data_IF_274408665701
#
_entry.id   IF_274408665701
#
_cell.length_a   1.000
_cell.length_b   1.000
_cell.length_c   1.000
_cell.angle_alpha   90.00
_cell.angle_beta   90.00
_cell.angle_gamma   90.00
#
_symmetry.space_group_name_H-M   'P 1'
#
loop_
_entity.id
_entity.type
_entity.pdbx_description
1 polymer ?
#
# COMPACT_ATOMS: atom_id res chain seq x y z
N UNK A 1 -7.24 0.67 -14.20
CA UNK A 1 -7.13 0.59 -15.78
C UNK A 1 -7.03 -0.34 -16.72
N UNK A 2 -5.98 -1.49 -15.45
CA UNK A 2 -6.05 -2.21 -16.85
C UNK A 2 -7.72 -3.36 -17.10
N UNK A 3 -8.32 -3.13 -16.35
CA UNK A 3 -9.49 -3.63 -16.38
C UNK A 3 -10.55 -3.15 -17.75
N UNK A 4 -10.24 -2.14 -17.69
CA UNK A 4 -11.06 -0.96 -18.82
C UNK A 4 -9.86 -0.87 -20.38
N UNK A 5 -8.73 -0.91 -19.99
CA UNK A 5 -7.52 -0.44 -21.13
C UNK A 5 -6.92 -1.81 -21.33
N UNK A 6 -6.81 -2.50 -20.69
CA UNK A 6 -5.55 -4.17 -20.94
C UNK A 6 -4.37 -3.55 -21.17
N UNK A 7 -3.21 -4.30 -21.43
CA UNK A 7 -1.94 -4.23 -21.38
C UNK A 7 -1.80 -3.64 -23.12
N UNK A 8 -1.29 -2.40 -22.79
CA UNK A 8 -1.23 -1.61 -23.80
C UNK A 8 0.00 -1.84 -25.12
N UNK A 9 -0.19 -2.61 -26.63
CA UNK A 9 0.12 -3.22 -27.28
C UNK A 9 1.36 -2.00 -28.39
N UNK A 10 2.19 -2.25 -28.04
CA UNK A 10 3.49 -1.38 -28.09
C UNK A 10 4.20 -2.00 -29.55
N UNK A 11 4.11 -1.92 -30.76
CA UNK A 11 4.38 -2.38 -31.81
C UNK A 11 5.78 -1.72 -32.20
N UNK A 12 6.84 -2.66 -32.82
CA UNK A 12 8.19 -1.71 -33.03
C UNK A 12 8.03 -0.41 -34.22
N UNK A 13 7.19 -0.73 -35.42
CA UNK A 13 6.39 0.45 -36.20
C UNK A 13 5.70 1.63 -35.23
N UNK A 14 5.53 1.21 -34.60
CA UNK A 14 4.94 2.57 -33.67
C UNK A 14 5.86 3.69 -33.49
N UNK A 15 5.35 4.84 -33.77
CA UNK A 15 5.60 6.39 -33.84
C UNK A 15 5.50 6.78 -31.76
N UNK A 16 6.34 7.56 -31.69
CA UNK A 16 6.09 8.24 -29.60
C UNK A 16 4.71 8.88 -29.96
N UNK A 17 4.50 9.56 -31.40
CA UNK A 17 2.84 10.31 -31.40
C UNK A 17 2.00 9.67 -31.10
N UNK A 18 1.76 8.17 -31.99
CA UNK A 18 1.10 6.93 -31.70
C UNK A 18 1.21 6.16 -30.49
N UNK A 19 2.00 6.19 -30.03
CA UNK A 19 1.88 5.66 -28.65
C UNK A 19 1.52 6.43 -28.00
N UNK A 20 1.63 8.12 -27.68
CA UNK A 20 1.05 9.24 -26.81
C UNK A 20 -0.35 9.18 -26.97
N UNK A 21 -1.17 9.09 -28.11
CA UNK A 21 -2.13 9.35 -28.44
C UNK A 21 -3.23 8.18 -27.98
N UNK A 22 -2.40 7.06 -27.97
CA UNK A 22 -3.01 5.50 -27.60
C UNK A 22 -2.99 6.15 -25.60
N UNK A 23 -1.59 6.45 -25.22
CA UNK A 23 -2.02 6.82 -23.77
C UNK A 23 -2.85 7.55 -23.38
N UNK A 24 -2.97 8.82 -24.17
CA UNK A 24 -3.95 9.95 -23.32
C UNK A 24 -5.52 9.10 -24.05
N UNK A 25 -5.66 8.52 -25.18
CA UNK A 25 -7.40 7.67 -24.91
C UNK A 25 -7.39 6.53 -24.24
N UNK A 26 -6.27 5.91 -23.89
CA UNK A 26 -6.65 4.83 -22.40
C UNK A 26 -6.75 5.93 -20.96
N UNK A 27 -6.09 7.10 -20.89
CA UNK A 27 -6.82 7.70 -19.71
C UNK A 27 -7.65 8.29 -20.14
N UNK A 28 -8.39 8.90 -20.80
CA UNK A 28 -9.91 8.89 -21.51
C UNK A 28 -10.53 8.21 -21.24
N UNK A 29 -10.39 7.05 -21.94
CA UNK A 29 -11.34 5.61 -20.97
C UNK A 29 -11.72 5.36 -19.51
N UNK A 30 -10.19 5.19 -19.23
CA UNK A 30 -10.31 5.41 -18.35
C UNK A 30 -10.66 6.19 -16.98
N UNK A 31 -10.80 7.12 -17.31
CA UNK A 31 -11.45 8.22 -16.65
C UNK A 31 -12.79 8.49 -16.72
N UNK A 32 -13.49 8.00 -17.81
CA UNK A 32 -14.71 8.25 -18.12
C UNK A 32 -15.74 7.47 -16.53
N UNK A 33 -16.44 7.77 -16.40
CA UNK A 33 -17.27 7.24 -15.25
C UNK A 33 -18.78 6.29 -15.91
N UNK A 34 -19.00 6.73 -17.23
CA UNK A 34 -20.14 6.30 -17.97
C UNK A 34 -19.85 4.82 -18.34
N UNK A 35 -21.37 3.97 -18.55
CA UNK A 35 -21.74 2.75 -19.11
C UNK A 35 -20.86 2.08 -20.33
N UNK A 36 -20.65 3.38 -21.18
CA UNK A 36 -19.71 2.76 -22.14
C UNK A 36 -18.61 2.70 -21.96
N UNK A 37 -18.29 3.11 -21.19
CA UNK A 37 -16.14 3.09 -20.81
C UNK A 37 -15.93 2.27 -19.00
N UNK A 38 -16.93 2.04 -18.65
CA UNK A 38 -17.00 0.68 -17.15
C UNK A 38 -16.20 -0.47 -18.24
N UNK A 39 -15.18 -1.44 -17.43
CA UNK A 39 -14.55 -2.25 -17.16
C UNK A 39 -15.48 -2.99 -18.58
N UNK A 40 -16.77 -3.87 -18.15
CA UNK A 40 -17.37 -4.21 -19.21
C UNK A 40 -18.39 -3.77 -19.94
N UNK A 41 -18.20 -2.24 -20.10
CA UNK A 41 -18.85 -2.07 -20.99
C UNK A 41 -17.66 -2.05 -22.34
N UNK A 42 -18.67 -1.40 -23.58
CA UNK A 42 -18.31 -1.83 -25.09
C UNK A 42 -17.42 -0.85 -25.82
N UNK A 43 -17.29 0.33 -24.93
CA UNK A 43 -16.04 1.12 -25.48
C UNK A 43 -14.81 0.78 -24.91
N UNK A 44 -14.65 0.57 -23.48
CA UNK A 44 -13.49 -0.35 -23.19
C UNK A 44 -13.39 -1.79 -23.67
N UNK A 45 -13.94 -2.26 -24.06
CA UNK A 45 -14.03 -3.71 -24.49
C UNK A 45 -13.60 -3.79 -25.96
N UNK A 46 -13.79 -2.75 -27.09
CA UNK A 46 -13.54 -2.56 -27.88
C UNK A 46 -11.95 -1.70 -28.02
N UNK A 47 -11.87 -0.50 -27.22
CA UNK A 47 -10.23 -0.10 -26.91
C UNK A 47 -9.12 -1.46 -26.85
N UNK A 48 -9.56 -2.68 -26.02
CA UNK A 48 -8.83 -3.45 -25.92
C UNK A 48 -8.79 -4.72 -26.88
N UNK A 49 -9.83 -4.77 -27.86
CA UNK A 49 -9.41 -5.33 -28.69
C UNK A 49 -8.30 -4.43 -30.00
N UNK A 50 -8.79 -3.56 -29.66
CA UNK A 50 -7.51 -3.00 -30.95
C UNK A 50 -6.62 -2.74 -30.38
N UNK A 51 -5.88 -2.06 -28.74
CA UNK A 51 -4.78 -1.54 -28.80
C UNK A 51 -4.10 -2.59 -27.75
N UNK A 52 -4.62 -3.76 -27.29
CA UNK A 52 -4.10 -3.69 -26.21
C UNK A 52 -3.72 -5.23 -26.84
N UNK A 53 -3.10 -6.06 -25.73
CA UNK A 53 -2.41 -7.27 -26.09
C UNK A 53 -4.15 -8.47 -25.71
N UNK A 54 -4.60 -9.59 -26.22
CA UNK A 54 -6.18 -10.14 -26.05
C UNK A 54 -5.98 -10.07 -24.96
N UNK A 55 -6.95 -9.85 -24.22
CA UNK A 55 -7.38 -10.65 -22.92
C UNK A 55 -7.68 -12.44 -23.19
N UNK A 56 -6.34 -12.53 -22.66
CA UNK A 56 -6.13 -14.26 -22.75
C UNK A 56 -7.06 -14.44 -21.01
N UNK A 57 -7.28 -16.21 -21.56
CA UNK A 57 -7.58 -16.95 -20.31
C UNK A 57 -6.94 -17.22 -18.95
N UNK A 58 -5.65 -17.20 -19.82
CA UNK A 58 -4.44 -16.97 -19.07
C UNK A 58 -3.97 -15.47 -18.07
N UNK A 59 -3.56 -16.21 -16.63
CA UNK A 59 -2.69 -14.59 -16.02
C UNK A 59 -1.21 -14.02 -16.42
N UNK A 60 -1.86 -12.89 -16.82
CA UNK A 60 -0.28 -12.76 -17.96
C UNK A 60 0.48 -12.03 -16.69
N UNK A 61 -0.48 -11.15 -16.00
CA UNK A 61 1.08 -10.69 -14.64
C UNK A 61 1.10 -11.68 -13.84
N UNK A 62 1.90 -12.22 -13.55
CA UNK A 62 2.10 -13.29 -12.50
C UNK A 62 2.38 -12.83 -10.93
N UNK A 63 2.59 -11.28 -11.21
CA UNK A 63 2.86 -10.84 -9.99
C UNK A 63 2.95 -9.20 -10.24
N UNK A 64 1.89 -8.56 -9.22
CA UNK A 64 1.80 -7.44 -9.00
C UNK A 64 1.94 -6.46 -7.48
N UNK A 65 3.34 -5.82 -7.71
CA UNK A 65 3.46 -5.72 -6.33
C UNK A 65 3.50 -3.66 -6.16
N UNK A 66 2.90 -3.71 -4.86
CA UNK A 66 2.35 -2.10 -4.64
C UNK A 66 2.50 -1.48 -3.65
N UNK A 67 3.13 -0.33 -3.81
CA UNK A 67 3.83 -0.27 -2.29
C UNK A 67 3.28 1.59 -2.06
N UNK A 68 1.94 1.24 -1.07
CA UNK A 68 1.35 2.76 -0.42
C UNK A 68 0.80 3.50 -1.57
N UNK A 69 0.27 2.25 -2.33
CA UNK A 69 -0.88 3.10 -3.71
C UNK A 69 -1.76 4.62 -2.95
N UNK A 70 -1.49 5.79 -3.47
CA UNK A 70 -2.35 6.86 -3.19
C UNK A 70 -3.45 7.06 -4.29
N UNK A 71 -4.39 7.24 -3.86
CA UNK A 71 -5.59 7.13 -4.83
C UNK A 71 -6.39 8.74 -4.57
N UNK A 72 -6.03 9.37 -4.04
CA UNK A 72 -6.66 10.93 -3.21
C UNK A 72 -6.77 11.53 -4.94
N UNK A 73 -7.88 12.00 -4.37
CA UNK A 73 -8.37 13.24 -4.61
C UNK A 73 -7.43 14.11 -5.01
N UNK A 74 -6.87 14.15 -5.85
CA UNK A 74 -5.83 15.01 -6.54
C UNK A 74 -4.78 15.51 -5.75
N UNK A 75 -3.85 14.69 -6.20
CA UNK A 75 -2.41 15.92 -6.35
C UNK A 75 -2.37 16.83 -6.88
N UNK A 76 -1.92 18.40 -6.70
CA UNK A 76 -2.45 19.53 -6.88
C UNK A 76 -1.81 20.07 -8.78
N UNK A 77 -2.18 19.00 -9.57
CA UNK A 77 -2.14 19.70 -10.87
C UNK A 77 -3.65 20.48 -11.12
N UNK A 78 -3.82 21.46 -10.60
CA UNK A 78 -5.14 22.41 -10.82
C UNK A 78 -5.23 22.58 -12.27
N UNK A 79 -5.73 21.97 -12.95
CA UNK A 79 -6.51 22.30 -14.38
C UNK A 79 -7.47 23.14 -14.08
N UNK A 80 -7.50 24.50 -14.18
CA UNK A 80 -8.67 25.59 -14.11
C UNK A 80 -10.22 25.09 -14.44
N UNK A 81 -10.55 24.29 -15.54
CA UNK A 81 -11.42 23.34 -15.78
C UNK A 81 -12.06 22.48 -15.42
N UNK A 82 -10.93 21.54 -15.18
CA UNK A 82 -11.66 19.79 -14.74
C UNK A 82 -11.08 19.63 -13.09
N UNK A 83 -10.92 20.38 -12.55
CA UNK A 83 -10.22 20.12 -10.99
C UNK A 83 -9.53 19.31 -10.61
N UNK A 84 -9.52 18.47 -9.74
CA UNK A 84 -9.13 16.88 -9.14
C UNK A 84 -9.63 15.59 -9.17
N UNK A 85 -10.46 15.64 -9.97
CA UNK A 85 -10.79 15.11 -11.05
C UNK A 85 -10.20 13.75 -11.53
N UNK A 86 -9.23 14.42 -12.52
CA UNK A 86 -8.08 13.46 -13.50
C UNK A 86 -7.20 12.31 -12.58
N UNK A 87 -7.07 12.68 -10.89
CA UNK A 87 -6.32 11.59 -10.44
C UNK A 87 -7.17 10.98 -9.62
N UNK A 88 -8.19 10.51 -9.50
CA UNK A 88 -8.72 9.63 -8.64
C UNK A 88 -9.31 8.35 -9.00
N UNK A 89 -9.00 7.35 -8.48
CA UNK A 89 -8.69 5.96 -9.00
C UNK A 89 -10.58 4.96 -9.47
N UNK A 90 -10.63 4.94 -10.85
CA UNK A 90 -12.18 4.77 -11.06
C UNK A 90 -12.51 3.35 -10.32
N UNK A 91 -11.06 2.19 -10.23
CA UNK A 91 -11.17 0.93 -10.02
C UNK A 91 -9.93 0.47 -9.02
N UNK A 92 -10.47 -0.37 -7.97
CA UNK A 92 -9.86 -0.19 -7.03
C UNK A 92 -10.12 -2.24 -7.31
N UNK A 93 -10.55 -2.70 -8.01
CA UNK A 93 -10.23 -3.90 -8.44
C UNK A 93 -9.18 -4.79 -9.05
N UNK A 94 -8.54 -6.01 -8.59
CA UNK A 94 -7.51 -6.46 -9.23
C UNK A 94 -8.32 -6.89 -10.66
N UNK A 95 -7.31 -6.73 -11.67
CA UNK A 95 -8.07 -7.42 -13.10
C UNK A 95 -7.89 -8.91 -13.00
N UNK A 96 -8.64 -9.95 -13.62
CA UNK A 96 -8.35 -11.23 -13.69
C UNK A 96 -6.98 -11.90 -14.26
N UNK A 97 -6.44 -10.81 -15.33
CA UNK A 97 -4.90 -11.20 -15.42
C UNK A 97 -4.11 -11.24 -14.99
N UNK A 98 -4.17 -10.61 -13.47
CA UNK A 98 -3.00 -10.25 -12.19
C UNK A 98 -3.22 -12.13 -11.83
N UNK A 99 -2.42 -12.78 -11.30
CA UNK A 99 -2.59 -13.81 -10.82
C UNK A 99 -2.25 -13.78 -9.41
N UNK A 100 -1.04 -12.84 -8.82
CA UNK A 100 -1.05 -12.51 -7.62
C UNK A 100 -1.13 -10.71 -7.55
N UNK A 101 -1.63 -10.50 -6.16
CA UNK A 101 -1.46 -9.12 -6.10
C UNK A 101 -0.91 -8.93 -4.87
N UNK A 102 -0.04 -7.69 -4.20
CA UNK A 102 0.28 -7.53 -3.08
C UNK A 102 0.32 -5.90 -3.26
N UNK A 103 -0.06 -5.38 -1.74
CA UNK A 103 0.21 -3.92 -1.75
C UNK A 103 0.78 -3.97 0.00
N UNK A 104 1.84 -2.90 0.20
CA UNK A 104 2.38 -2.66 1.58
C UNK A 104 1.77 -1.17 1.81
N UNK A 105 1.02 -0.86 3.21
CA UNK A 105 0.34 0.48 3.09
C UNK A 105 1.25 1.07 4.51
N UNK A 106 1.62 2.45 4.36
CA UNK A 106 1.71 2.87 5.85
C UNK A 106 0.81 3.48 6.40
N UNK A 107 1.09 3.47 8.19
CA UNK A 107 0.09 3.98 9.19
C UNK A 107 0.47 5.11 9.58
N UNK A 108 1.26 5.70 9.32
CA UNK A 108 1.57 6.89 9.85
C UNK A 108 1.38 8.09 9.23
N UNK A 109 1.32 7.67 7.99
CA UNK A 109 1.31 9.13 6.97
C UNK A 109 -0.22 10.02 7.14
N UNK A 110 -0.08 10.78 7.01
CA UNK A 110 -0.86 11.85 7.64
C UNK A 110 -1.37 12.78 6.53
N UNK A 111 -0.50 13.10 5.08
CA UNK A 111 -0.91 14.29 4.39
C UNK A 111 -2.54 13.61 3.44
N UNK A 112 -3.32 14.19 3.56
CA UNK A 112 -4.69 14.30 3.24
C UNK A 112 -4.60 13.79 1.64
N UNK A 113 -3.80 14.09 0.56
CA UNK A 113 -3.57 13.76 -0.11
C UNK A 113 -3.04 12.27 -0.81
N UNK A 114 -2.22 11.86 0.39
CA UNK A 114 -1.81 10.15 0.11
C UNK A 114 -2.92 9.37 0.96
N UNK A 115 -4.13 9.53 0.69
CA UNK A 115 -5.07 8.75 1.46
C UNK A 115 -4.72 7.62 0.43
N UNK A 116 -4.81 6.48 1.29
CA UNK A 116 -4.33 5.10 0.84
C UNK A 116 -5.52 4.56 -0.31
N UNK A 117 -5.20 4.12 -1.42
CA UNK A 117 -6.43 3.58 -2.07
C UNK A 117 -5.94 1.89 -1.68
N UNK A 118 -6.73 1.05 -1.46
CA UNK A 118 -6.59 -0.15 -1.13
C UNK A 118 -7.09 -0.88 -2.50
N UNK A 119 -6.25 -1.94 -2.63
CA UNK A 119 -7.07 -3.18 -3.92
C UNK A 119 -7.66 -4.72 -3.07
N UNK A 120 -8.86 -4.60 -4.11
CA UNK A 120 -9.64 -5.73 -3.93
C UNK A 120 -9.70 -6.85 -4.70
N UNK A 121 -9.57 -7.87 -4.17
CA UNK A 121 -9.78 -9.24 -5.44
C UNK A 121 -11.39 -8.82 -6.40
N UNK A 122 -10.99 -9.33 -7.69
CA UNK A 122 -12.28 -9.21 -8.24
C UNK A 122 -13.27 -10.40 -7.78
N UNK A 123 -14.55 -10.52 -8.26
CA UNK A 123 -15.51 -11.31 -7.67
C UNK A 123 -15.30 -12.65 -8.50
N UNK A 124 -14.74 -12.45 -9.14
CA UNK A 124 -14.29 -14.54 -9.99
C UNK A 124 -13.47 -15.11 -8.32
N UNK A 125 -12.86 -14.27 -7.48
CA UNK A 125 -11.59 -15.18 -7.17
C UNK A 125 -10.31 -16.09 -7.47
N UNK A 126 -10.15 -14.85 -8.82
CA UNK A 126 -8.88 -15.49 -9.64
C UNK A 126 -7.78 -15.23 -8.84
N UNK A 127 -7.73 -14.10 -8.65
CA UNK A 127 -6.73 -13.35 -7.62
C UNK A 127 -6.37 -13.35 -6.04
N UNK A 128 -5.17 -13.81 -6.16
CA UNK A 128 -4.68 -13.96 -4.63
C UNK A 128 -4.51 -12.49 -4.30
N UNK A 129 -5.10 -11.71 -3.36
CA UNK A 129 -4.65 -9.89 -3.09
C UNK A 129 -4.00 -10.43 -1.37
N UNK A 130 -2.87 -9.68 -1.36
CA UNK A 130 -2.67 -9.70 0.16
C UNK A 130 -2.09 -7.71 0.52
N UNK A 131 -2.57 -7.47 1.13
CA UNK A 131 -2.28 -6.26 1.79
C UNK A 131 -1.59 -5.89 3.29
N UNK A 132 -0.79 -5.15 3.52
CA UNK A 132 -0.27 -5.17 4.94
C UNK A 132 0.33 -3.62 5.45
N UNK A 133 0.10 -3.64 6.65
CA UNK A 133 0.16 -2.30 7.18
C UNK A 133 1.25 -2.34 7.93
N UNK A 134 2.60 -0.91 7.36
CA UNK A 134 3.58 -1.07 7.96
C UNK A 134 3.76 0.07 8.97
N UNK A 135 4.36 -0.16 9.61
CA UNK A 135 4.77 1.40 10.64
C UNK A 135 5.61 1.99 9.60
N UNK A 136 4.81 3.35 9.63
CA UNK A 136 5.84 4.40 8.90
C UNK A 136 4.70 5.72 8.01
N UNK A 137 5.57 6.79 7.31
CA UNK A 137 5.24 7.30 6.57
C UNK A 137 4.87 7.38 4.86
N UNK A 138 4.33 7.68 3.58
CA UNK A 138 4.32 7.13 2.21
C UNK A 138 6.14 6.69 1.85
N UNK A 139 6.55 7.51 1.98
CA UNK A 139 7.97 7.53 1.79
C UNK A 139 8.91 6.79 2.57
N UNK A 140 8.37 6.24 3.36
CA UNK A 140 9.25 4.90 3.92
C UNK A 140 9.14 3.98 4.01
N UNK A 141 7.82 3.70 3.90
CA UNK A 141 7.46 2.21 3.22
C UNK A 141 7.52 1.93 1.55
N UNK A 142 7.43 3.22 0.56
CA UNK A 142 7.44 3.16 -0.93
C UNK A 142 8.60 3.00 -1.12
N UNK A 143 9.88 3.44 -0.12
CA UNK A 143 11.09 4.08 -0.52
C UNK A 143 11.57 5.21 -1.07
N UNK A 144 12.40 5.79 -0.75
CA UNK A 144 12.48 7.12 -0.87
C UNK A 144 13.24 8.37 -0.07
N UNK A 145 14.58 8.18 -0.17
CA UNK A 145 14.92 9.57 1.09
C UNK A 145 15.62 10.61 -0.09
N UNK A 146 14.34 12.10 0.00
CA UNK A 146 14.11 13.26 -0.10
C UNK A 146 15.81 13.88 0.43
N UNK A 147 16.45 13.49 1.70
CA UNK A 147 17.24 14.35 2.01
C UNK A 147 18.13 13.63 2.57
N UNK A 148 19.76 14.53 1.94
CA UNK A 148 20.86 13.61 2.84
C UNK A 148 21.36 13.25 4.22
N UNK A 149 20.24 13.09 5.03
CA UNK A 149 19.75 13.24 6.26
C UNK A 149 19.66 11.79 6.61
N UNK A 150 20.31 10.68 7.07
CA UNK A 150 19.75 9.56 7.25
C UNK A 150 18.45 9.43 7.80
N UNK A 151 17.64 8.73 6.99
CA UNK A 151 16.45 8.15 7.38
C UNK A 151 16.18 7.04 8.03
N UNK A 152 14.88 6.06 8.28
CA UNK A 152 14.82 4.94 8.73
C UNK A 152 14.90 4.07 7.63
N UNK A 153 15.99 3.54 8.27
CA UNK A 153 16.53 2.52 6.49
C UNK A 153 15.88 1.04 7.07
N UNK A 154 15.19 0.86 7.98
CA UNK A 154 14.61 -1.06 8.79
C UNK A 154 13.33 -0.98 7.99
N UNK A 155 12.50 0.51 8.01
CA UNK A 155 11.06 0.40 7.27
C UNK A 155 11.17 -0.06 5.67
N UNK A 156 11.96 0.86 4.74
CA UNK A 156 12.13 0.42 3.24
C UNK A 156 12.76 -1.09 3.21
N UNK A 157 13.44 -1.50 4.14
CA UNK A 157 13.95 -2.70 4.21
C UNK A 157 13.31 -4.12 3.97
N UNK A 158 12.19 -3.60 5.24
CA UNK A 158 11.26 -4.69 5.70
C UNK A 158 9.60 -4.69 4.71
N UNK A 159 9.60 -3.39 3.63
CA UNK A 159 8.72 -3.74 2.92
C UNK A 159 9.36 -4.55 1.44
N UNK A 160 10.26 -3.93 1.15
CA UNK A 160 11.35 -4.76 0.29
C UNK A 160 11.36 -6.21 0.59
N UNK A 161 11.86 -6.81 1.47
CA UNK A 161 12.00 -8.06 1.57
C UNK A 161 10.86 -8.75 1.68
N UNK A 162 9.84 -7.94 2.51
CA UNK A 162 8.66 -8.55 2.55
C UNK A 162 7.84 -8.76 0.96
N UNK A 163 8.21 -8.11 -0.13
CA UNK A 163 7.43 -8.23 -1.14
C UNK A 163 8.65 -9.54 -2.17
N UNK A 164 9.70 -9.28 -1.53
CA UNK A 164 10.63 -10.34 -2.57
C UNK A 164 9.94 -11.79 -1.51
N UNK A 165 9.80 -12.09 -0.80
CA UNK A 165 8.98 -13.16 0.03
C UNK A 165 7.97 -13.44 -0.37
N UNK A 166 7.09 -12.61 -0.69
CA UNK A 166 5.80 -12.74 -1.79
C UNK A 166 6.46 -13.34 -3.28
N UNK A 167 7.10 -12.57 -3.94
CA UNK A 167 7.78 -13.28 -5.41
C UNK A 167 7.87 -14.46 -5.19
N UNK A 168 8.59 -14.63 -4.76
CA UNK A 168 9.64 -16.37 -4.18
C UNK A 168 8.61 -17.00 -4.18
N UNK A 169 7.62 -16.79 -3.10
CA UNK A 169 6.26 -17.63 -3.22
C UNK A 169 5.48 -18.42 -3.99
N UNK A 170 5.22 -17.10 -5.25
CA UNK A 170 4.63 -16.95 -6.48
C UNK A 170 5.21 -17.96 -7.34
N UNK A 171 6.52 -17.95 -7.77
CA UNK A 171 7.71 -18.50 -8.02
C UNK A 171 7.75 -18.28 -9.54
N UNK A 172 8.49 -19.06 -10.68
CA UNK A 172 8.47 -19.07 -12.07
C UNK A 172 8.82 -17.37 -12.39
N UNK A 173 9.48 -16.58 -11.67
CA UNK A 173 9.93 -14.79 -11.74
C UNK A 173 11.39 -15.14 -11.69
N UNK A 174 12.29 -14.86 -12.76
CA UNK A 174 13.60 -14.49 -13.00
C UNK A 174 13.96 -13.52 -11.36
N UNK A 175 15.21 -13.83 -10.78
CA UNK A 175 15.52 -13.33 -9.58
C UNK A 175 17.24 -13.77 -9.85
N UNK A 176 18.13 -12.48 -9.36
CA UNK A 176 19.52 -12.21 -9.57
C UNK A 176 19.81 -13.11 -8.48
N UNK A 177 19.32 -12.90 -7.00
CA UNK A 177 20.01 -13.80 -6.24
C UNK A 177 18.71 -14.69 -5.23
N UNK A 178 19.58 -15.65 -4.38
CA UNK A 178 18.39 -16.65 -3.48
C UNK A 178 17.49 -15.67 -2.25
N UNK A 179 16.71 -16.06 -1.73
CA UNK A 179 16.25 -15.72 -0.78
C UNK A 179 16.61 -15.46 0.30
N UNK A 180 17.79 -15.78 0.94
CA UNK A 180 18.28 -16.04 2.06
C UNK A 180 19.39 -14.80 1.77
N UNK A 181 20.61 -14.50 0.65
CA UNK A 181 20.70 -13.73 0.32
C UNK A 181 20.09 -12.08 0.51
N UNK A 182 18.78 -12.41 0.38
CA UNK A 182 17.96 -11.18 0.29
C UNK A 182 17.51 -10.65 1.46
N UNK A 183 17.44 -12.08 2.20
CA UNK A 183 16.95 -11.59 3.84
C UNK A 183 18.44 -11.14 4.60
N UNK A 184 19.60 -11.33 3.94
CA UNK A 184 20.61 -10.55 4.81
C UNK A 184 20.90 -9.31 4.24
N UNK A 185 20.56 -9.14 2.91
CA UNK A 185 21.01 -7.69 2.55
C UNK A 185 19.47 -6.93 3.11
N UNK A 186 18.21 -7.43 3.24
CA UNK A 186 17.01 -6.35 3.53
C UNK A 186 16.58 -7.14 4.91
N UNK A 187 17.41 -7.13 5.76
CA UNK A 187 16.97 -7.70 6.96
C UNK A 187 16.67 -6.14 7.60
N UNK A 188 15.65 -5.84 8.15
CA UNK A 188 15.04 -4.96 8.87
C UNK A 188 15.57 -4.76 10.18
N UNK A 189 16.27 -5.71 11.13
CA UNK A 189 16.26 -6.08 11.58
C UNK A 189 17.83 -5.18 12.51
N UNK A 190 18.68 -5.01 11.56
CA UNK A 190 20.11 -4.27 11.37
C UNK A 190 19.90 -2.79 10.41
N UNK A 191 20.56 -2.43 10.76
CA UNK A 191 21.25 -0.43 10.22
C UNK A 191 20.36 0.33 10.86
N UNK A 192 20.51 1.82 10.69
CA UNK A 192 20.42 2.81 11.97
C UNK A 192 18.52 2.58 11.44
N UNK A 193 17.99 3.00 12.67
CA UNK A 193 17.05 3.15 12.89
C UNK A 193 16.76 4.89 13.12
N UNK A 194 15.75 5.05 13.28
CA UNK A 194 15.10 6.90 13.49
C UNK A 194 16.84 7.61 13.64
N UNK A 195 17.36 8.63 13.50
CA UNK A 195 17.92 9.57 13.99
C UNK A 195 16.89 10.41 14.49
N UNK A 196 17.63 10.65 15.85
CA UNK A 196 16.75 11.70 16.40
C UNK A 196 16.90 12.83 15.69
N UNK A 197 17.74 13.74 14.67
CA UNK A 197 17.97 14.59 14.00
C UNK A 197 16.37 14.68 13.20
N UNK A 198 15.86 13.66 12.68
CA UNK A 198 14.46 13.10 12.09
C UNK A 198 13.21 14.03 12.57
N UNK A 199 13.20 13.97 14.02
CA UNK A 199 12.27 14.84 14.91
C UNK A 199 11.66 16.58 14.37
N UNK A 200 12.71 16.66 13.22
CA UNK A 200 12.54 18.37 12.64
C UNK A 200 11.41 17.90 11.26
N UNK A 201 11.27 16.53 11.04
CA UNK A 201 10.55 17.15 9.81
C UNK A 201 9.09 16.25 9.99
N UNK A 202 8.81 15.37 10.93
CA UNK A 202 7.29 15.15 11.30
C UNK A 202 6.97 15.99 12.01
N UNK A 203 8.01 17.39 12.80
CA UNK A 203 7.17 18.06 12.72
C UNK A 203 7.40 19.55 11.96
N UNK A 204 7.99 18.89 10.04
CA UNK A 204 7.80 20.00 9.67
C UNK A 204 7.11 19.97 8.33
N UNK A 205 5.88 18.87 9.07
CA UNK A 205 4.29 19.19 8.67
C UNK A 205 3.95 20.22 9.57
N UNK A 206 4.22 21.44 9.76
CA UNK A 206 4.66 22.60 10.18
C UNK A 206 4.58 23.18 9.45
N UNK A 207 4.94 23.16 8.18
CA UNK A 207 4.64 23.84 6.63
C UNK A 207 3.64 23.74 6.03
N UNK A 208 2.76 22.48 6.13
CA UNK A 208 1.60 21.78 5.58
C UNK A 208 0.35 22.07 6.53
N UNK A 209 -0.82 23.18 6.26
CA UNK A 209 -2.04 23.71 6.74
C UNK A 209 -2.52 22.70 7.66
N UNK A 210 -3.17 22.52 8.90
CA UNK A 210 -3.00 21.32 9.66
C UNK A 210 -4.79 21.05 8.95
N UNK A 211 -5.30 21.80 8.33
CA UNK A 211 -6.36 21.39 7.60
C UNK A 211 -5.67 20.37 6.45
N UNK A 212 -4.95 20.17 5.91
CA UNK A 212 -4.44 19.29 4.92
C UNK A 212 -3.72 17.79 5.70
N UNK A 213 -3.96 18.05 6.95
CA UNK A 213 -3.61 16.43 7.87
C UNK A 213 -5.04 15.92 8.39
N UNK A 214 -4.93 14.43 7.78
CA UNK A 214 -5.73 13.86 8.25
C UNK A 214 -5.07 12.28 8.37
N UNK A 215 -5.35 11.73 9.95
CA UNK A 215 -4.93 10.11 9.63
C UNK A 215 -5.72 9.24 9.17
N UNK A 216 -4.79 8.27 8.49
CA UNK A 216 -5.42 6.63 7.86
C UNK A 216 -5.95 6.33 8.64
N UNK A 217 -7.25 5.32 8.07
CA UNK A 217 -7.86 4.43 8.77
C UNK A 217 -7.79 3.37 8.19
N UNK A 218 -7.31 2.03 9.23
CA UNK A 218 -7.34 0.93 9.36
C UNK A 218 -8.26 -0.07 9.38
N UNK A 219 -8.72 -0.67 8.85
CA UNK A 219 -10.34 -1.41 8.59
C UNK A 219 -10.03 -2.37 9.49
N UNK A 220 -10.74 -2.84 10.69
CA UNK A 220 -10.92 -3.85 11.37
C UNK A 220 -10.79 -5.06 10.49
N UNK A 221 -10.35 -5.95 9.78
CA UNK A 221 -9.88 -6.80 9.03
C UNK A 221 -10.05 -8.11 9.80
N UNK A 222 -11.12 -9.39 10.13
CA UNK A 222 -10.98 -10.63 11.24
C UNK A 222 -10.96 -11.50 10.64
N UNK A 223 -10.12 -12.41 11.22
CA UNK A 223 -10.16 -13.96 10.67
C UNK A 223 -11.64 -14.74 10.43
N UNK A 224 -11.66 -15.91 9.93
CA UNK A 224 -12.58 -16.36 9.92
C UNK A 224 -13.91 -16.85 11.21
N UNK A 225 -13.18 -16.63 12.13
CA UNK A 225 -13.62 -16.51 13.88
C UNK A 225 -14.05 -15.62 14.29
N UNK A 226 -13.78 -14.41 13.86
CA UNK A 226 -13.53 -13.22 14.18
C UNK A 226 -13.34 -12.98 15.79
N UNK A 227 -12.53 -13.66 16.23
CA UNK A 227 -11.72 -13.68 17.71
C UNK A 227 -10.51 -12.79 17.42
N UNK A 228 -10.02 -12.65 16.22
CA UNK A 228 -8.48 -12.51 15.85
C UNK A 228 -9.10 -11.07 14.78
N UNK A 229 -7.62 -10.26 14.63
CA UNK A 229 -7.28 -9.72 14.00
C UNK A 229 -6.93 -10.72 12.38
N UNK A 230 -7.44 -9.88 11.51
CA UNK A 230 -6.97 -10.91 9.80
C UNK A 230 -5.38 -11.05 9.70
N UNK A 231 -5.01 -12.44 9.81
CA UNK A 231 -3.70 -12.71 9.53
C UNK A 231 -2.90 -11.79 9.03
N UNK A 232 -1.14 -11.37 8.74
CA UNK A 232 -0.84 -10.71 8.10
C UNK A 232 -1.62 -9.09 7.45
N UNK A 233 -2.61 -8.65 8.43
CA UNK A 233 -2.98 -6.69 8.81
C UNK A 233 -1.86 -5.84 8.77
N UNK A 234 -0.97 -6.41 9.97
CA UNK A 234 0.22 -5.68 10.22
C UNK A 234 1.28 -6.24 9.96
N UNK A 235 2.47 -6.01 9.61
CA UNK A 235 3.41 -6.09 9.53
C UNK A 235 4.15 -6.92 10.58
N UNK A 236 4.37 -8.54 10.58
CA UNK A 236 5.00 -8.70 11.70
C UNK A 236 3.80 -8.92 12.43
N UNK A 237 2.78 -9.40 12.46
CA UNK A 237 1.41 -8.98 13.18
C UNK A 237 1.13 -8.15 14.06
N UNK A 238 2.00 -7.08 14.36
CA UNK A 238 2.33 -6.07 15.25
C UNK A 238 3.19 -5.94 16.17
N UNK A 239 4.17 -7.09 15.78
CA UNK A 239 5.41 -7.08 16.84
C UNK A 239 6.27 -6.46 16.25
N UNK A 240 6.19 -4.96 16.45
CA UNK A 240 7.61 -4.39 15.92
C UNK A 240 8.69 -4.06 16.90
N UNK A 241 8.73 -4.17 18.11
CA UNK A 241 9.74 -4.39 18.93
C UNK A 241 11.11 -4.43 18.40
N UNK A 242 11.66 -5.62 17.60
CA UNK A 242 12.46 -5.63 16.72
C UNK A 242 11.83 -6.05 15.08
N UNK A 243 11.93 -4.58 14.76
CA UNK A 243 13.08 -3.73 14.47
C UNK A 243 12.61 -2.27 14.40
N UNK A 244 11.71 -1.55 14.76
CA UNK A 244 11.28 -0.69 14.63
C UNK A 244 10.89 -0.14 16.22
N UNK A 245 11.06 -0.28 17.03
CA UNK A 245 10.97 0.07 18.71
C UNK A 245 9.63 -0.37 18.79
N UNK A 246 9.78 0.27 20.15
CA UNK A 246 8.24 0.16 21.01
C UNK A 246 7.14 0.56 20.65
N UNK A 247 6.06 0.20 20.95
CA UNK A 247 4.46 1.37 20.34
C UNK A 247 4.47 2.92 21.06
N UNK A 248 5.49 2.96 22.50
CA UNK A 248 5.83 4.41 23.04
C UNK A 248 6.85 5.68 22.13
N UNK A 249 7.89 4.56 21.69
CA UNK A 249 8.25 4.79 20.23
C UNK A 249 7.95 5.34 19.22
N UNK A 250 7.04 4.66 18.52
CA UNK A 250 6.34 4.87 17.74
C UNK A 250 5.61 6.24 17.69
N UNK A 251 4.45 6.19 18.56
CA UNK A 251 3.97 7.23 19.26
C UNK A 251 4.93 8.68 19.42
N UNK A 252 6.02 9.00 19.72
CA UNK A 252 7.20 9.68 19.86
C UNK A 252 7.44 10.09 18.67
N UNK A 253 7.47 9.20 17.97
CA UNK A 253 8.11 8.96 16.54
C UNK A 253 7.45 10.35 15.31
N UNK A 254 5.86 9.76 15.35
CA UNK A 254 4.97 10.05 14.45
C UNK A 254 3.70 10.68 14.73
N UNK A 255 3.35 11.53 14.58
CA UNK A 255 2.18 12.24 14.83
C UNK A 255 0.75 11.44 14.63
N UNK A 256 0.82 10.73 14.14
CA UNK A 256 -0.65 10.27 13.40
C UNK A 256 -0.93 9.47 14.40
N UNK A 257 -2.23 9.38 14.91
CA UNK A 257 -3.48 8.26 16.06
C UNK A 257 -3.53 7.18 15.26
N UNK A 258 -3.30 6.48 13.55
CA UNK A 258 -4.08 5.59 13.10
C UNK A 258 -4.18 4.24 13.93
N UNK A 259 -2.85 3.84 14.25
CA UNK A 259 -2.59 2.42 14.47
C UNK A 259 -3.23 2.63 16.43
N UNK A 260 -3.05 3.84 17.32
CA UNK A 260 -3.99 3.94 18.45
C UNK A 260 -5.13 4.03 18.20
N UNK A 261 -5.75 4.24 17.39
CA UNK A 261 -7.53 3.95 16.95
C UNK A 261 -7.63 2.59 16.80
N UNK A 262 -6.61 1.80 15.75
CA UNK A 262 -7.23 -0.01 15.65
C UNK A 262 -6.99 -0.40 17.06
N UNK A 263 -6.24 -0.02 17.32
CA UNK A 263 -5.67 -0.60 18.84
C UNK A 263 -7.04 -0.39 19.74
N UNK A 264 -7.11 0.88 19.64
CA UNK A 264 -8.63 0.62 21.03
C UNK A 264 -9.47 -0.03 20.63
N UNK A 265 -9.92 -0.18 19.09
CA UNK A 265 -11.20 -0.89 18.23
C UNK A 265 -11.27 -2.38 18.86
N UNK A 266 -10.20 -2.68 18.76
CA UNK A 266 -9.30 -3.97 18.65
C UNK A 266 -9.54 -4.21 20.84
N UNK A 267 -9.24 -3.47 21.24
CA UNK A 267 -9.46 -3.69 22.82
C UNK A 267 -10.88 -3.80 23.23
N UNK A 268 -11.57 -2.61 22.55
CA UNK A 268 -13.32 -2.69 22.97
C UNK A 268 -13.93 -3.60 22.32
N UNK A 269 -13.63 -4.18 20.91
CA UNK A 269 -14.58 -5.80 20.55
C UNK A 269 -13.74 -7.14 20.89
N UNK A 270 -12.70 -6.85 22.31
CA UNK A 270 -12.69 -7.78 22.54
C UNK A 270 -11.27 -9.11 21.76
N UNK A 271 -10.96 -8.47 20.52
CA UNK A 271 -9.86 -8.91 19.51
C UNK A 271 -8.99 -9.24 19.96
N UNK A 272 -8.14 -10.14 19.10
CA UNK A 272 -6.67 -10.37 19.42
C UNK A 272 -6.08 -10.09 18.15
N UNK A 273 -4.65 -9.99 18.15
CA UNK A 273 -3.80 -9.89 17.57
C UNK A 273 -3.35 -11.72 16.91
N UNK A 274 -2.82 -11.96 15.97
CA UNK A 274 -2.05 -13.58 15.60
C UNK A 274 -1.79 -14.29 17.01
N UNK A 275 -1.70 -15.69 16.69
CA UNK A 275 -0.65 -16.40 17.95
C UNK A 275 -1.60 -15.88 19.20
N UNK A 276 -2.45 -15.43 19.39
CA UNK A 276 -3.35 -15.41 20.52
C UNK A 276 -2.68 -13.72 21.15
N UNK A 277 -2.05 -13.09 21.02
CA UNK A 277 -1.19 -11.92 21.49
C UNK A 277 -2.52 -11.11 21.69
N UNK A 278 -2.53 -10.41 22.64
CA UNK A 278 -2.85 -9.03 23.21
C UNK A 278 -2.05 -7.74 22.68
N UNK A 279 -2.86 -6.78 21.97
CA UNK A 279 -1.76 -6.16 21.35
C UNK A 279 -0.84 -5.18 22.42
N UNK A 280 0.18 -5.07 21.51
CA UNK A 280 1.39 -4.31 22.52
C UNK A 280 0.96 -3.06 23.25
N UNK A 281 1.18 -3.76 24.49
CA UNK A 281 0.72 -2.60 26.15
C UNK A 281 2.39 -2.16 26.41
N UNK A 282 2.67 -1.20 26.73
CA UNK A 282 4.19 -0.76 26.65
C UNK A 282 3.87 -0.82 28.53
N UNK A 283 5.17 -1.24 29.42
CA UNK A 283 5.57 -1.55 30.60
C UNK A 283 5.19 -1.22 31.53
N UNK A 284 4.67 0.22 31.32
CA UNK A 284 3.85 1.19 32.23
C UNK A 284 2.58 0.81 32.22
N UNK A 285 1.37 0.65 31.26
CA UNK A 285 0.70 0.19 31.06
C UNK A 285 0.34 -1.21 31.45
N UNK A 286 1.29 -1.97 31.58
CA UNK A 286 1.07 -3.56 32.09
C UNK A 286 1.50 -3.65 33.57
N UNK A 287 1.70 -2.49 34.33
CA UNK A 287 2.23 -2.36 35.54
C UNK A 287 0.88 -1.62 35.79
N UNK A 288 0.09 -0.85 35.96
CA UNK A 288 -0.65 -0.17 36.07
C UNK A 288 -2.39 -1.29 35.91
N UNK A 289 -1.92 -2.18 35.11
CA UNK A 289 -2.91 -3.40 35.46
C UNK A 289 -3.02 -4.10 36.50
N UNK A 290 -2.02 -4.66 36.51
CA UNK A 290 -1.17 -5.14 37.38
C UNK A 290 -1.40 -5.20 38.74
N UNK A 291 -1.53 -3.73 38.76
CA UNK A 291 -1.84 -2.79 40.08
C UNK A 291 -3.23 -2.81 40.50
N UNK A 292 -4.34 -3.21 39.71
CA UNK A 292 -5.62 -3.05 39.47
C UNK A 292 -6.34 -4.00 39.78
N UNK A 293 -5.70 -5.53 39.53
CA UNK A 293 -6.43 -6.82 39.52
C UNK A 293 -5.51 -7.29 40.77
#
# INVERSE_FOLDING_TARGET
>A
MIRNCGILKIDRDDTSEQIDKRVDFAYEIYRDRGQTYHPEGTGSENFRKTFSYPDSKKKIIKFLGLWDTVGAHGIPGFTVDKGFEYLEFHDETVSGIVNFACQALAIHERVSFFEPSRIYPNSSDTVTVKETWFPGVHMEVGGGTFLTLGGNERIPKATMLWMIEYIVQVGDLLMRDDIETYRTRFSPDIGPSWNIRNFIFDRSNSLIPTLMLRDRDIPLELDPSKKFLRKDLLYRDGDWLLPFGTRSHLLIQYASNTYEKLRKDIEKEGIRLYNNVIYDKDEDEKVFEMAHL
#
